data_IF_754909662017
#
_entry.id   IF_754909662017
#
_cell.length_a   1.000
_cell.length_b   1.000
_cell.length_c   1.000
_cell.angle_alpha   90.00
_cell.angle_beta   90.00
_cell.angle_gamma   90.00
#
_symmetry.space_group_name_H-M   'P 1'
#
loop_
_entity.id
_entity.type
_entity.pdbx_description
1 polymer ?
#
# COMPACT_ATOMS: atom_id res chain seq x y z
N UNK A 1 20.13 2.65 0.28
CA UNK A 1 19.03 3.93 0.65
C UNK A 1 18.11 4.44 2.13
N UNK A 2 18.22 3.22 2.72
CA UNK A 2 17.89 3.73 4.47
C UNK A 2 18.89 4.30 5.20
N UNK A 3 20.49 4.35 5.13
CA UNK A 3 21.13 5.01 5.86
C UNK A 3 21.77 5.81 5.11
N UNK A 4 21.22 6.04 3.84
CA UNK A 4 21.94 7.42 2.91
C UNK A 4 20.84 8.11 2.66
N UNK A 5 19.86 8.16 2.91
CA UNK A 5 18.44 9.42 2.31
C UNK A 5 18.41 9.01 1.08
N UNK A 6 18.60 8.26 0.12
CA UNK A 6 18.74 8.01 -1.11
C UNK A 6 17.47 6.62 -1.53
N UNK A 7 17.40 7.04 -2.44
CA UNK A 7 16.56 6.13 -3.66
C UNK A 7 17.52 4.89 -3.80
N UNK A 8 17.12 3.44 -4.24
CA UNK A 8 17.46 2.27 -4.28
C UNK A 8 16.48 2.01 -5.41
N UNK A 9 17.34 1.71 -6.76
CA UNK A 9 16.73 0.98 -8.03
C UNK A 9 18.01 -0.35 -8.66
N UNK A 10 17.22 -1.16 -8.75
CA UNK A 10 17.97 -2.52 -9.05
C UNK A 10 17.78 -2.79 -10.65
N UNK A 11 19.26 -2.45 -11.51
CA UNK A 11 19.17 -2.18 -13.22
C UNK A 11 19.50 -3.24 -13.55
N UNK A 12 18.64 -4.26 -14.25
CA UNK A 12 19.29 -5.66 -14.69
C UNK A 12 19.00 -5.42 -16.39
N UNK A 13 18.49 -4.63 -17.00
CA UNK A 13 18.33 -4.60 -18.65
C UNK A 13 18.56 -2.75 -18.85
N UNK A 14 18.22 -2.99 -20.08
CA UNK A 14 18.69 -1.40 -20.36
C UNK A 14 17.32 -0.21 -20.41
N UNK A 15 16.01 -0.92 -20.31
CA UNK A 15 14.76 -0.28 -20.28
C UNK A 15 14.79 -0.17 -18.88
N UNK A 16 15.10 -0.41 -17.98
CA UNK A 16 14.95 -0.51 -16.64
C UNK A 16 16.47 0.88 -16.16
N UNK A 17 17.21 0.79 -16.85
CA UNK A 17 18.29 1.66 -17.19
C UNK A 17 18.04 3.32 -17.25
N UNK A 18 17.18 3.20 -18.60
CA UNK A 18 16.14 4.67 -18.83
C UNK A 18 15.18 4.90 -18.11
N UNK A 19 14.69 3.96 -17.58
CA UNK A 19 13.37 4.40 -16.31
C UNK A 19 14.08 5.26 -15.30
N UNK A 20 15.11 4.75 -14.50
CA UNK A 20 15.84 5.08 -13.40
C UNK A 20 16.53 6.26 -13.65
N UNK A 21 17.41 6.21 -14.82
CA UNK A 21 18.26 7.28 -14.99
C UNK A 21 17.71 8.93 -16.01
N UNK A 22 16.51 8.58 -16.75
CA UNK A 22 16.16 9.67 -17.48
C UNK A 22 14.65 9.41 -16.89
N UNK A 23 13.75 8.60 -17.08
CA UNK A 23 12.25 8.88 -16.85
C UNK A 23 12.36 9.41 -15.01
N UNK A 24 12.84 8.67 -14.45
CA UNK A 24 12.70 9.52 -13.05
C UNK A 24 14.03 10.08 -12.27
N UNK A 25 15.10 10.90 -13.24
CA UNK A 25 16.06 11.15 -13.10
C UNK A 25 15.42 13.12 -12.13
N UNK A 26 14.33 13.34 -12.34
CA UNK A 26 14.34 14.65 -12.12
C UNK A 26 13.53 14.27 -10.74
N UNK A 27 12.94 13.25 -10.27
CA UNK A 27 12.41 13.34 -9.36
C UNK A 27 12.62 13.03 -8.00
N UNK A 28 14.33 12.43 -8.47
CA UNK A 28 15.50 12.39 -7.21
C UNK A 28 15.60 13.39 -7.21
N UNK A 29 16.01 13.81 -7.90
CA UNK A 29 16.62 15.61 -7.87
C UNK A 29 15.91 16.39 -7.28
N UNK A 30 14.78 16.52 -7.36
CA UNK A 30 14.08 17.67 -6.93
C UNK A 30 12.42 17.38 -5.71
N UNK A 31 13.22 17.09 -4.29
CA UNK A 31 12.27 17.02 -2.85
C UNK A 31 11.21 17.67 -3.59
N UNK A 32 9.74 17.43 -3.52
CA UNK A 32 8.59 18.50 -3.09
C UNK A 32 8.04 18.44 -2.01
N UNK A 33 8.47 17.24 -0.88
CA UNK A 33 8.22 16.88 0.22
C UNK A 33 9.44 16.64 1.11
N UNK A 34 9.44 16.57 2.34
CA UNK A 34 10.06 15.83 3.20
C UNK A 34 9.60 15.31 4.14
N UNK A 35 9.74 13.93 4.70
CA UNK A 35 9.66 13.55 6.17
C UNK A 35 7.99 12.89 5.82
N UNK A 36 7.57 12.68 4.54
CA UNK A 36 6.30 12.39 4.47
C UNK A 36 5.45 11.10 5.20
N UNK A 37 4.56 11.11 6.05
CA UNK A 37 4.01 10.37 7.07
C UNK A 37 2.40 10.09 6.56
N UNK A 38 2.22 9.08 6.41
CA UNK A 38 0.88 8.62 5.91
C UNK A 38 0.43 7.66 7.16
N UNK A 39 -1.12 8.40 7.80
CA UNK A 39 -2.09 7.56 8.71
C UNK A 39 -2.98 7.29 8.23
N UNK A 40 -3.38 5.74 8.16
CA UNK A 40 -5.26 5.58 7.77
C UNK A 40 -6.13 5.57 9.06
N UNK A 41 -6.76 5.84 9.78
CA UNK A 41 -8.01 6.00 10.38
C UNK A 41 -9.27 5.22 9.65
N UNK A 42 -9.76 4.19 10.40
CA UNK A 42 -10.67 3.78 9.63
C UNK A 42 -12.02 3.30 11.12
N UNK A 43 -13.10 4.01 10.26
CA UNK A 43 -14.43 3.84 11.24
C UNK A 43 -14.65 2.66 12.08
N UNK A 44 -14.47 2.64 13.20
CA UNK A 44 -14.92 1.17 13.74
C UNK A 44 -16.73 0.97 13.62
N UNK A 45 -17.22 2.02 13.34
CA UNK A 45 -18.30 1.60 12.88
C UNK A 45 -18.45 0.31 11.91
N UNK A 46 -17.70 0.68 10.60
CA UNK A 46 -17.93 0.62 9.75
C UNK A 46 -17.28 -0.86 9.37
N UNK A 47 -15.76 -1.09 9.81
CA UNK A 47 -14.70 -1.51 9.67
C UNK A 47 -14.44 -2.66 11.07
N UNK A 48 -14.53 -3.88 10.62
CA UNK A 48 -14.11 -4.74 11.71
C UNK A 48 -12.70 -5.15 11.84
N UNK A 49 -12.00 -5.28 10.75
CA UNK A 49 -10.38 -5.34 10.44
C UNK A 49 -10.09 -4.89 9.52
N UNK A 50 -8.86 -4.46 9.70
CA UNK A 50 -8.07 -4.33 8.75
C UNK A 50 -6.66 -4.36 8.43
N UNK A 51 -5.76 -4.38 7.32
CA UNK A 51 -4.56 -5.08 7.61
C UNK A 51 -3.87 -3.73 6.31
N UNK A 52 -2.37 -3.33 6.78
CA UNK A 52 -1.61 -3.18 5.60
C UNK A 52 -1.30 -4.57 4.73
N UNK A 53 -1.24 -4.15 3.33
CA UNK A 53 -0.45 -5.06 2.26
C UNK A 53 0.68 -4.53 2.14
N UNK A 54 1.46 -5.25 1.99
CA UNK A 54 3.28 -4.84 2.20
C UNK A 54 3.52 -4.01 3.01
N UNK A 55 4.47 -3.38 2.65
CA UNK A 55 5.57 -1.86 3.54
C UNK A 55 5.25 -2.70 5.22
N UNK A 56 5.28 -3.71 5.58
CA UNK A 56 5.84 -4.04 6.74
C UNK A 56 7.27 -3.60 7.76
N UNK A 57 8.31 -3.56 6.39
CA UNK A 57 9.37 -2.61 7.28
C UNK A 57 9.13 -1.04 7.30
N UNK A 58 8.59 -0.58 6.97
CA UNK A 58 8.37 0.63 6.95
C UNK A 58 7.05 1.23 8.13
N UNK A 59 6.38 0.77 8.71
CA UNK A 59 5.63 1.22 9.68
C UNK A 59 6.44 2.02 10.84
N UNK A 60 5.68 2.70 11.04
CA UNK A 60 5.60 4.05 12.13
C UNK A 60 5.14 3.49 13.50
N UNK A 61 5.34 4.17 14.30
CA UNK A 61 4.64 3.77 16.07
C UNK A 61 3.90 4.89 15.36
N UNK A 62 2.65 4.85 16.28
CA UNK A 62 1.15 5.68 16.00
C UNK A 62 1.96 7.19 17.01
N UNK A 63 2.98 7.14 17.85
CA UNK A 63 3.11 8.25 18.59
C UNK A 63 4.41 8.96 17.52
N UNK A 64 5.51 7.74 16.47
CA UNK A 64 5.63 9.29 15.29
C UNK A 64 5.47 9.52 14.62
N UNK A 65 3.84 9.24 14.08
CA UNK A 65 3.19 10.46 13.60
C UNK A 65 3.61 11.98 13.56
N UNK A 66 3.15 12.17 14.93
CA UNK A 66 3.15 13.47 15.16
C UNK A 66 4.80 14.33 15.42
N UNK A 67 5.19 13.58 15.58
CA UNK A 67 6.82 13.85 15.90
C UNK A 67 7.44 14.34 14.66
N UNK A 68 8.00 15.57 14.67
CA UNK A 68 8.63 16.56 13.38
C UNK A 68 10.09 15.64 13.28
N UNK A 69 10.56 15.18 14.45
CA UNK A 69 12.18 14.80 14.73
C UNK A 69 12.58 13.12 14.60
N UNK A 70 10.94 12.69 14.02
CA UNK A 70 11.27 11.10 13.33
C UNK A 70 11.32 11.63 11.65
N UNK A 71 12.58 10.83 11.43
CA UNK A 71 12.94 10.61 9.84
C UNK A 71 11.96 9.94 9.29
N UNK A 72 11.32 10.46 7.76
CA UNK A 72 10.40 9.19 7.54
C UNK A 72 10.95 9.67 5.34
N UNK A 73 10.40 8.69 4.85
CA UNK A 73 10.53 9.32 3.20
C UNK A 73 10.07 10.90 2.55
N UNK A 74 11.08 11.09 2.24
CA UNK A 74 11.17 12.12 0.99
C UNK A 74 10.47 11.83 -0.20
N UNK A 75 9.68 12.51 -0.75
CA UNK A 75 8.97 12.31 -1.99
C UNK A 75 9.79 13.72 -3.39
N UNK A 76 9.89 12.61 -4.35
CA UNK A 76 10.50 14.03 -5.53
C UNK A 76 9.41 14.25 -6.52
N UNK A 77 9.50 15.14 -7.42
CA UNK A 77 8.15 15.88 -8.10
C UNK A 77 8.16 14.55 -9.42
N UNK A 78 7.01 13.91 -9.39
CA UNK A 78 6.76 13.57 -10.13
C UNK A 78 6.26 11.64 -9.29
N UNK A 79 6.97 11.45 -8.38
CA UNK A 79 6.68 10.31 -7.27
C UNK A 79 5.17 10.16 -6.83
N UNK A 80 4.35 9.12 -6.79
CA UNK A 80 3.57 8.49 -6.37
C UNK A 80 3.92 7.46 -5.47
N UNK A 81 3.33 6.91 -4.45
CA UNK A 81 2.94 6.04 -3.35
C UNK A 81 1.85 5.17 -3.66
N UNK A 82 1.51 4.07 -3.40
CA UNK A 82 0.45 3.43 -3.49
C UNK A 82 0.32 2.45 -2.65
N UNK A 83 -0.57 2.63 -1.59
CA UNK A 83 -0.95 1.51 -0.29
C UNK A 83 -1.98 0.88 -0.35
N UNK A 84 -1.50 -0.01 0.01
CA UNK A 84 -2.98 -1.04 0.24
C UNK A 84 -3.46 -1.40 1.43
N UNK A 85 -5.05 -1.42 1.53
CA UNK A 85 -5.17 -2.09 2.69
C UNK A 85 -6.21 -2.87 2.42
N UNK A 86 -6.37 -4.12 3.61
CA UNK A 86 -7.29 -5.13 3.17
C UNK A 86 -8.35 -5.19 4.54
N UNK A 87 -9.51 -4.73 3.64
CA UNK A 87 -10.54 -4.12 5.10
C UNK A 87 -11.83 -5.24 5.39
N UNK A 88 -11.92 -5.69 6.54
CA UNK A 88 -13.40 -6.35 6.35
C UNK A 88 -14.28 -5.49 7.21
N UNK A 89 -15.37 -5.52 6.37
CA UNK A 89 -16.38 -4.58 6.92
C UNK A 89 -17.11 -5.03 7.62
N UNK A 90 -17.75 -4.31 9.22
CA UNK A 90 -19.03 -5.05 9.80
C UNK A 90 -19.70 -6.12 9.23
N UNK A 91 -20.01 -6.85 10.07
CA UNK A 91 -20.90 -8.01 9.46
C UNK A 91 -19.99 -9.23 8.63
N UNK A 92 -19.57 -8.64 8.10
CA UNK A 92 -18.28 -9.61 7.05
C UNK A 92 -17.58 -10.82 7.96
N UNK A 93 -17.21 -11.87 6.77
CA UNK A 93 -16.35 -13.05 7.22
C UNK A 93 -14.95 -12.71 7.98
N UNK A 94 -14.87 -12.78 9.03
CA UNK A 94 -13.28 -12.69 9.15
C UNK A 94 -12.49 -13.76 9.08
N UNK A 95 -11.71 -14.28 7.82
CA UNK A 95 -11.30 -15.48 7.69
C UNK A 95 -9.75 -15.85 7.79
N UNK A 96 -9.08 -14.57 8.87
CA UNK A 96 -8.21 -14.65 9.14
C UNK A 96 -8.06 -14.34 10.99
N UNK A 97 -8.57 -14.36 11.34
CA UNK A 97 -8.51 -14.02 12.77
C UNK A 97 -9.07 -15.77 13.12
N UNK A 98 -7.93 -16.17 14.05
CA UNK A 98 -8.14 -17.24 14.84
C UNK A 98 -8.99 -16.93 15.75
N UNK A 99 -9.91 -17.97 16.50
CA UNK A 99 -10.16 -17.86 17.93
C UNK A 99 -9.40 -17.74 19.05
N UNK A 100 -9.25 -16.29 19.37
CA UNK A 100 -8.54 -16.48 20.53
C UNK A 100 -9.36 -16.72 22.11
N UNK A 101 -8.54 -17.37 23.22
CA UNK A 101 -9.18 -17.76 23.86
C UNK A 101 -9.27 -16.70 24.97
N UNK A 102 -10.18 -16.89 25.97
CA UNK A 102 -10.74 -15.92 26.94
C UNK A 102 -9.66 -15.48 27.91
N UNK A 103 -9.15 -14.05 27.54
CA UNK A 103 -8.09 -13.98 28.75
C UNK A 103 -8.44 -14.09 30.26
N UNK A 104 -7.49 -15.04 30.69
CA UNK A 104 -7.70 -15.07 32.11
C UNK A 104 -7.73 -13.91 33.26
N UNK A 105 -7.04 -13.02 32.88
CA UNK A 105 -6.80 -12.10 33.47
C UNK A 105 -7.30 -10.56 33.12
N UNK A 106 -7.73 -10.76 32.21
CA UNK A 106 -8.52 -9.51 31.58
C UNK A 106 -10.07 -9.63 30.74
N UNK A 107 -10.94 -8.90 31.63
CA UNK A 107 -12.03 -9.49 30.14
C UNK A 107 -11.89 -7.95 29.38
N UNK A 108 -12.14 -9.31 28.09
CA UNK A 108 -12.29 -8.13 26.85
C UNK A 108 -13.55 -7.02 27.30
N UNK A 109 -13.12 -6.03 27.00
CA UNK A 109 -14.02 -4.76 27.31
C UNK A 109 -14.53 -4.51 26.09
N UNK A 110 -15.98 -4.71 25.71
CA UNK A 110 -16.69 -4.53 24.73
C UNK A 110 -16.28 -3.20 24.01
N UNK A 111 -15.38 -3.11 23.91
CA UNK A 111 -15.23 -1.48 23.42
C UNK A 111 -16.61 -1.37 22.76
N UNK A 112 -17.57 -0.19 23.53
CA UNK A 112 -18.75 0.17 23.08
C UNK A 112 -18.29 1.21 22.29
N UNK A 113 -17.95 0.88 20.84
CA UNK A 113 -17.91 2.04 19.85
C UNK A 113 -19.02 2.76 19.49
N UNK A 114 -19.20 4.35 19.93
CA UNK A 114 -20.40 5.06 20.29
C UNK A 114 -20.30 5.51 18.51
N UNK A 115 -21.23 5.19 17.22
CA UNK A 115 -21.12 5.49 16.48
C UNK A 115 -21.02 7.11 16.49
N UNK A 116 -19.98 7.45 16.06
CA UNK A 116 -20.22 8.77 15.70
C UNK A 116 -20.82 9.66 14.58
N UNK A 117 -21.89 8.52 14.06
CA UNK A 117 -22.99 8.61 12.96
C UNK A 117 -22.52 9.23 11.56
N UNK A 118 -21.00 9.35 11.80
CA UNK A 118 -20.56 9.33 10.06
C UNK A 118 -20.81 8.02 9.14
N UNK A 119 -21.14 8.73 8.21
CA UNK A 119 -21.36 7.46 7.05
C UNK A 119 -19.43 7.00 6.15
N UNK A 120 -18.50 7.95 7.21
CA UNK A 120 -17.35 7.84 6.38
C UNK A 120 -16.73 6.85 7.02
N UNK A 121 -16.17 5.99 5.88
CA UNK A 121 -14.86 4.42 5.87
C UNK A 121 -13.65 4.45 6.39
N UNK A 122 -13.24 5.62 6.38
CA UNK A 122 -11.65 6.27 7.20
C UNK A 122 -11.23 7.25 6.92
N UNK A 123 -10.58 7.70 7.60
CA UNK A 123 -9.91 9.39 7.27
C UNK A 123 -8.75 8.84 6.98
N UNK A 124 -7.64 9.21 6.09
CA UNK A 124 -6.28 9.40 5.55
C UNK A 124 -5.94 10.22 5.94
N UNK A 125 -4.88 10.72 6.77
CA UNK A 125 -3.81 11.70 7.48
C UNK A 125 -2.94 11.54 6.74
N UNK A 126 -2.33 12.81 5.97
CA UNK A 126 -0.75 12.88 5.39
C UNK A 126 -0.39 14.41 6.13
N UNK A 127 1.15 13.84 7.23
CA UNK A 127 1.65 14.97 7.16
C UNK A 127 3.12 14.87 6.45
N UNK A 128 3.78 15.99 5.69
CA UNK A 128 4.82 16.56 5.39
C UNK A 128 5.67 17.71 6.02
N UNK A 129 6.69 17.91 5.69
CA UNK A 129 7.74 19.56 5.63
C UNK A 129 7.48 19.61 4.31
N UNK A 130 7.08 21.25 3.94
CA UNK A 130 7.80 21.51 2.59
C UNK A 130 9.54 21.52 2.83
N UNK A 131 10.01 21.63 1.21
CA UNK A 131 11.58 21.39 1.39
C UNK A 131 12.26 22.30 2.12
N UNK A 132 11.89 23.66 2.18
CA UNK A 132 12.06 24.52 3.04
C UNK A 132 11.88 24.25 4.03
N UNK A 133 11.00 24.16 4.29
CA UNK A 133 10.71 24.18 6.22
C UNK A 133 10.78 23.14 7.38
N UNK A 134 11.37 23.01 8.26
CA UNK A 134 11.61 22.02 9.29
C UNK A 134 9.88 21.61 10.27
N UNK A 135 9.06 22.66 9.83
CA UNK A 135 7.73 22.38 10.14
C UNK A 135 6.93 20.86 9.42
N UNK A 136 6.29 20.66 9.89
CA UNK A 136 5.25 19.68 8.62
C UNK A 136 3.61 20.30 9.05
N UNK A 137 3.37 20.24 8.04
CA UNK A 137 1.66 20.44 7.66
C UNK A 137 1.06 19.02 7.72
N UNK A 138 -0.01 19.44 8.08
CA UNK A 138 -0.92 17.75 8.26
C UNK A 138 -1.94 18.05 6.89
N UNK A 139 -2.44 17.40 6.30
CA UNK A 139 -3.73 17.21 5.59
C UNK A 139 -4.41 15.94 5.98
N UNK A 140 -5.36 15.74 5.97
CA UNK A 140 -6.85 15.32 6.26
C UNK A 140 -8.01 14.95 4.76
N UNK A 141 -8.37 13.73 4.92
CA UNK A 141 -9.22 13.71 3.72
C UNK A 141 -9.97 12.82 4.37
N UNK A 142 -11.21 12.65 4.84
CA UNK A 142 -12.38 11.79 4.65
C UNK A 142 -12.23 11.29 3.33
N UNK A 143 -12.81 9.33 3.77
CA UNK A 143 -13.28 8.85 2.62
C UNK A 143 -14.88 8.24 2.84
N UNK A 144 -15.71 8.31 2.17
CA UNK A 144 -16.81 7.76 2.21
C UNK A 144 -17.09 6.49 0.91
N UNK A 145 -17.31 4.72 1.31
CA UNK A 145 -17.84 4.16 0.41
C UNK A 145 -19.05 4.57 -0.19
N UNK A 146 -19.15 4.96 -1.33
CA UNK A 146 -20.16 4.99 -2.57
C UNK A 146 -20.63 3.91 -2.72
N UNK A 147 -20.22 2.86 -2.47
CA UNK A 147 -20.82 1.09 -2.84
C UNK A 147 -20.44 1.27 -4.94
N UNK A 148 -20.16 2.04 -5.07
CA UNK A 148 -19.65 1.93 -6.66
C UNK A 148 -18.60 1.19 -7.13
N UNK A 149 -19.35 0.11 -7.99
CA UNK A 149 -18.07 -0.82 -8.18
C UNK A 149 -17.47 -0.53 -10.01
N UNK A 150 -16.98 0.88 -9.76
CA UNK A 150 -16.00 1.30 -10.88
C UNK A 150 -14.33 1.64 -10.33
N UNK A 151 -13.73 -0.08 -11.01
CA UNK A 151 -11.93 0.28 -10.19
C UNK A 151 -11.78 0.57 -11.24
N UNK A 152 -10.57 1.12 -11.25
CA UNK A 152 -9.75 1.73 -11.97
C UNK A 152 -9.16 0.85 -12.72
N UNK A 153 -8.34 0.57 -13.99
CA UNK A 153 -7.01 -0.25 -14.35
C UNK A 153 -6.41 -0.26 -13.67
N UNK A 154 -5.89 1.26 -13.15
CA UNK A 154 -5.05 1.23 -12.65
C UNK A 154 -5.18 0.70 -10.93
N UNK A 155 -5.68 0.49 -9.98
CA UNK A 155 -6.47 0.15 -9.20
C UNK A 155 -6.34 -2.05 -10.17
N UNK A 156 -6.86 -2.22 -10.67
CA UNK A 156 -6.55 -3.61 -10.88
C UNK A 156 -4.80 -4.01 -11.30
N UNK A 157 -4.15 -3.02 -11.96
CA UNK A 157 -2.91 -3.23 -12.58
C UNK A 157 -2.05 -3.39 -10.57
N UNK A 158 -2.23 -2.43 -9.92
CA UNK A 158 -1.48 -2.36 -8.86
C UNK A 158 -2.00 -3.35 -7.57
N UNK A 159 -2.83 -3.83 -7.72
CA UNK A 159 -3.80 -5.14 -6.79
C UNK A 159 -2.83 -6.47 -7.68
N UNK A 160 -2.91 -6.61 -8.94
CA UNK A 160 -2.26 -7.72 -9.51
C UNK A 160 -0.68 -7.90 -8.57
N UNK A 161 -0.29 -6.54 -8.54
CA UNK A 161 1.50 -6.59 -8.34
C UNK A 161 1.71 -6.74 -6.67
N UNK A 162 0.26 -6.21 -5.82
CA UNK A 162 0.24 -6.72 -4.76
C UNK A 162 -0.22 -7.82 -4.45
N UNK A 163 -0.71 -8.62 -5.09
CA UNK A 163 -1.24 -10.20 -5.17
C UNK A 163 0.17 -10.80 -5.76
N UNK A 164 1.00 -10.44 -6.63
CA UNK A 164 1.91 -11.14 -6.90
C UNK A 164 2.81 -11.23 -6.01
N UNK A 165 3.39 -9.85 -5.02
CA UNK A 165 4.47 -9.82 -4.26
C UNK A 165 4.00 -10.60 -2.93
N UNK A 166 2.28 -11.38 -2.71
CA UNK A 166 2.13 -12.10 -1.81
C UNK A 166 2.40 -13.27 -2.16
N UNK A 167 2.30 -13.65 -3.12
CA UNK A 167 2.69 -15.15 -3.77
C UNK A 167 4.20 -15.30 -3.87
N UNK A 168 4.76 -13.76 -3.89
CA UNK A 168 6.07 -14.80 -3.82
C UNK A 168 6.77 -14.73 -2.98
N UNK A 169 6.39 -14.17 -1.32
CA UNK A 169 6.89 -14.21 -0.35
C UNK A 169 5.94 -15.70 0.58
N UNK A 170 5.14 -16.23 -0.35
CA UNK A 170 4.72 -17.34 0.36
C UNK A 170 3.72 -16.89 1.50
N UNK A 171 2.98 -15.41 1.21
CA UNK A 171 2.46 -14.95 2.45
C UNK A 171 1.31 -15.71 2.88
N UNK A 172 1.07 -15.64 4.40
CA UNK A 172 0.06 -16.81 5.46
C UNK A 172 -1.44 -15.99 4.83
N UNK A 173 -1.22 -14.79 4.30
CA UNK A 173 -2.23 -13.77 3.73
C UNK A 173 -2.67 -13.80 2.26
N UNK A 174 -1.95 -14.92 1.45
CA UNK A 174 -2.28 -14.53 0.02
C UNK A 174 -3.65 -15.45 -0.37
N UNK A 175 -4.36 -16.21 0.74
CA UNK A 175 -5.48 -16.57 0.38
C UNK A 175 -5.76 -17.47 -0.73
N UNK A 176 -6.89 -17.37 -1.74
CA UNK A 176 -7.00 -17.94 -3.11
C UNK A 176 -6.07 -17.41 -4.05
N UNK A 177 -4.79 -16.62 -4.03
CA UNK A 177 -4.30 -16.40 -5.15
C UNK A 177 -3.66 -17.28 -5.57
N UNK A 178 -3.29 -16.95 -6.98
CA UNK A 178 -2.74 -17.50 -7.90
C UNK A 178 -1.98 -16.43 -8.93
N UNK A 179 -1.05 -17.67 -9.85
CA UNK A 179 -0.34 -16.79 -10.38
C UNK A 179 -1.44 -16.40 -11.94
N UNK A 180 -2.29 -17.09 -11.99
CA UNK A 180 -3.90 -17.42 -13.35
C UNK A 180 -4.04 -16.21 -13.10
N UNK A 181 -5.19 -15.95 -11.53
CA UNK A 181 -5.45 -14.63 -11.21
C UNK A 181 -4.86 -13.16 -11.14
N UNK A 182 -3.64 -13.21 -11.00
CA UNK A 182 -2.59 -12.26 -11.27
C UNK A 182 -2.58 -11.79 -12.67
N UNK A 183 -2.30 -12.97 -13.45
CA UNK A 183 -1.95 -12.51 -15.48
C UNK A 183 -3.15 -11.97 -15.15
N UNK A 184 -4.61 -12.04 -15.19
CA UNK A 184 -5.96 -12.21 -15.37
C UNK A 184 -5.81 -10.73 -15.00
N UNK A 185 -5.88 -10.41 -13.34
CA UNK A 185 -6.22 -9.27 -13.50
C UNK A 185 -5.25 -7.85 -13.65
N UNK A 186 -3.97 -8.01 -13.69
CA UNK A 186 -2.70 -7.46 -14.56
C UNK A 186 -3.18 -7.04 -16.41
N UNK A 187 -3.87 -8.01 -16.92
CA UNK A 187 -4.23 -7.92 -18.36
C UNK A 187 -5.39 -6.66 -18.30
N UNK A 188 -6.18 -6.81 -17.09
CA UNK A 188 -7.21 -5.74 -17.41
C UNK A 188 -6.68 -4.32 -17.06
N UNK A 189 -5.92 -4.03 -16.31
CA UNK A 189 -4.49 -3.24 -16.05
C UNK A 189 -4.20 -2.24 -17.06
N UNK A 190 -4.13 -2.99 -18.55
CA UNK A 190 -3.04 -2.18 -19.53
C UNK A 190 -3.32 -1.41 -20.22
N UNK A 191 -4.30 -0.56 -20.01
CA UNK A 191 -4.69 0.58 -20.00
C UNK A 191 -3.46 1.82 -19.69
N UNK A 192 -3.35 2.40 -21.19
CA UNK A 192 -1.88 3.44 -20.74
C UNK A 192 -0.50 2.64 -20.60
N UNK A 193 -0.16 1.80 -21.07
CA UNK A 193 1.01 1.03 -21.02
C UNK A 193 1.86 1.75 -22.25
N UNK A 194 2.31 3.15 -22.00
CA UNK A 194 2.86 3.21 -23.77
C UNK A 194 4.39 2.87 -23.53
N UNK A 195 5.34 2.81 -22.43
CA UNK A 195 5.91 2.55 -22.50
C UNK A 195 6.37 1.09 -22.25
N UNK A 196 5.54 -0.12 -22.41
CA UNK A 196 5.42 -1.65 -21.98
C UNK A 196 5.81 -2.38 -20.30
N UNK A 197 6.03 -1.13 -19.37
CA UNK A 197 5.64 -1.67 -18.32
C UNK A 197 5.02 -2.64 -17.40
N UNK A 198 3.37 -2.83 -17.63
CA UNK A 198 2.91 -3.18 -17.82
C UNK A 198 2.72 -4.70 -18.07
N UNK A 199 2.95 -4.78 -19.06
CA UNK A 199 3.04 -5.97 -20.14
C UNK A 199 4.73 -6.34 -19.91
N UNK A 200 5.53 -5.54 -19.01
CA UNK A 200 6.86 -6.57 -18.73
C UNK A 200 6.41 -7.56 -17.19
N UNK A 201 5.52 -6.59 -16.51
CA UNK A 201 5.43 -7.46 -15.50
C UNK A 201 4.34 -9.03 -15.48
N UNK A 202 3.31 -8.67 -16.25
CA UNK A 202 2.65 -9.84 -17.11
C UNK A 202 3.55 -11.06 -17.32
N UNK A 203 4.60 -10.41 -18.57
CA UNK A 203 6.15 -11.34 -18.86
C UNK A 203 6.58 -12.21 -17.45
N UNK A 204 6.90 -11.01 -16.54
CA UNK A 204 7.47 -11.41 -14.99
C UNK A 204 6.58 -12.67 -14.71
N UNK A 205 5.41 -12.52 -14.21
CA UNK A 205 4.53 -12.93 -13.73
C UNK A 205 4.48 -14.88 -14.30
N UNK A 206 4.35 -14.73 -15.68
CA UNK A 206 4.41 -16.22 -16.69
C UNK A 206 5.66 -16.42 -16.16
N UNK A 207 6.55 -16.47 -16.78
CA UNK A 207 7.78 -16.68 -16.13
C UNK A 207 8.23 -17.45 -14.82
N UNK A 208 7.48 -16.60 -13.70
CA UNK A 208 7.42 -17.00 -12.34
C UNK A 208 6.61 -18.50 -12.52
N UNK A 209 5.06 -18.21 -12.74
CA UNK A 209 4.74 -19.31 -13.00
C UNK A 209 5.24 -21.00 -13.43
N UNK A 210 6.03 -20.94 -14.67
CA UNK A 210 6.69 -21.64 -15.10
C UNK A 210 7.58 -22.52 -14.01
N UNK A 211 8.54 -21.56 -13.58
CA UNK A 211 9.71 -21.94 -12.64
C UNK A 211 9.27 -22.74 -11.19
N UNK A 212 7.91 -22.26 -11.07
CA UNK A 212 7.35 -22.91 -9.99
C UNK A 212 7.05 -24.34 -10.08
N UNK A 213 5.94 -24.57 -11.70
CA UNK A 213 5.61 -25.59 -12.10
C UNK A 213 6.82 -26.46 -12.44
N UNK A 214 8.07 -26.97 -12.22
CA UNK A 214 8.74 -27.91 -12.42
C UNK A 214 9.63 -27.75 -11.35
N UNK A 215 8.94 -27.45 -10.32
CA UNK A 215 9.44 -27.74 -8.56
C UNK A 215 8.65 -28.90 -8.08
#
# INVERSE_FOLDING_TARGET
AEKGNGNHAYIDNLQEANRVLVGEFGATLHTVAKDVKLQVEFNPAQVHAYRLVGYESRLLKDEDFNNDAKDAGDMGAGHTVTAFYEVIPVGGKNTYAGKVDELKYQKKEKVSVKPTGSDELLTVKLRYKAPDKDVSRKIELPFVDNKGNNVSSDFRFASAVAMFGQLLRDSDFKGEATYDKVISLAKQGLDHDDKGYRREFVRLVEAAKGIQQEK
#
